data_IF_832851788506
#
_entry.id   IF_832851788506
#
_cell.length_a   1.000
_cell.length_b   1.000
_cell.length_c   1.000
_cell.angle_alpha   90.00
_cell.angle_beta   90.00
_cell.angle_gamma   90.00
#
_symmetry.space_group_name_H-M   'P 1'
#
loop_
_entity.id
_entity.type
_entity.pdbx_description
1 polymer ?
#
# COMPACT_ATOMS: atom_id res chain seq x y z
N UNK A 1 45.71 -31.76 8.04
CA UNK A 1 43.46 -31.82 8.08
C UNK A 1 43.07 -30.02 7.83
N UNK A 2 42.63 -29.83 6.66
CA UNK A 2 41.88 -28.53 6.17
C UNK A 2 40.85 -28.63 6.94
N UNK A 3 40.95 -27.64 7.97
CA UNK A 3 39.93 -26.88 8.55
C UNK A 3 38.97 -26.00 7.91
N UNK A 4 38.01 -26.67 6.93
CA UNK A 4 37.12 -25.79 6.00
C UNK A 4 36.15 -24.98 7.16
N UNK A 5 36.39 -23.49 6.70
CA UNK A 5 35.47 -22.76 7.84
C UNK A 5 34.46 -21.85 7.16
N UNK A 6 33.12 -22.97 7.27
CA UNK A 6 31.85 -22.77 6.44
C UNK A 6 31.70 -21.11 7.19
N UNK A 7 31.71 -19.62 6.66
CA UNK A 7 31.33 -18.43 7.18
C UNK A 7 29.93 -19.01 6.48
N UNK A 8 28.59 -18.61 7.52
CA UNK A 8 27.35 -18.77 7.52
C UNK A 8 27.17 -17.43 7.25
N UNK A 9 27.21 -16.47 6.02
CA UNK A 9 26.44 -15.56 6.16
C UNK A 9 25.54 -15.51 6.00
N UNK A 10 25.19 -15.06 7.60
CA UNK A 10 23.12 -14.87 7.43
C UNK A 10 22.85 -13.77 6.91
N UNK A 11 21.94 -13.47 5.89
CA UNK A 11 21.65 -12.26 5.25
C UNK A 11 21.15 -11.05 6.83
N UNK A 12 21.50 -10.47 7.18
CA UNK A 12 21.17 -8.97 7.91
C UNK A 12 19.84 -9.14 7.81
N UNK A 13 19.06 -9.64 8.33
CA UNK A 13 17.80 -9.25 7.66
C UNK A 13 17.58 -7.94 8.47
N UNK A 14 17.72 -6.95 7.85
CA UNK A 14 17.08 -5.22 8.03
C UNK A 14 16.06 -5.48 9.03
N UNK A 15 15.21 -5.64 9.45
CA UNK A 15 13.90 -5.57 10.50
C UNK A 15 13.26 -3.90 10.43
N UNK A 16 13.78 -3.18 9.68
CA UNK A 16 13.44 -1.66 9.44
C UNK A 16 11.97 -1.74 8.69
N UNK A 17 10.55 -2.17 9.35
CA UNK A 17 9.78 -2.08 9.07
C UNK A 17 9.27 -0.68 8.80
N UNK A 18 8.91 0.20 8.19
CA UNK A 18 8.59 1.46 8.11
C UNK A 18 7.67 1.45 7.09
N UNK A 19 6.31 1.75 7.75
CA UNK A 19 4.95 1.51 6.87
C UNK A 19 4.33 3.43 7.40
N UNK A 20 3.35 3.77 5.74
CA UNK A 20 2.70 4.90 5.64
C UNK A 20 1.28 3.93 5.69
N UNK A 21 0.43 4.77 6.53
CA UNK A 21 -0.90 4.00 6.34
C UNK A 21 -2.18 4.79 6.52
N UNK A 22 -2.65 4.81 5.06
CA UNK A 22 -4.04 6.23 4.44
C UNK A 22 -4.94 5.54 5.03
N UNK A 23 -5.47 6.28 6.11
CA UNK A 23 -6.78 6.16 6.40
C UNK A 23 -7.81 7.23 5.53
N UNK A 24 -8.85 6.72 4.84
CA UNK A 24 -9.37 6.88 3.78
C UNK A 24 -10.79 7.00 4.18
N UNK A 25 -11.07 8.18 4.46
CA UNK A 25 -12.62 8.93 4.47
C UNK A 25 -13.03 8.91 3.16
N UNK A 26 -14.44 8.44 2.41
CA UNK A 26 -14.85 8.87 1.03
C UNK A 26 -15.92 9.46 1.46
N UNK A 27 -16.12 10.50 0.23
CA UNK A 27 -17.66 10.69 0.45
C UNK A 27 -18.57 10.14 -0.23
N UNK A 28 -20.07 10.15 0.43
CA UNK A 28 -21.20 9.42 0.17
C UNK A 28 -21.51 9.15 -1.09
N UNK A 29 -21.62 7.65 -1.44
CA UNK A 29 -21.81 6.76 -2.01
C UNK A 29 -20.68 6.54 -3.40
N UNK A 30 -19.40 7.13 -3.04
CA UNK A 30 -18.15 7.09 -3.77
C UNK A 30 -17.70 5.71 -3.57
N UNK A 31 -18.03 4.71 -3.26
CA UNK A 31 -17.29 3.36 -2.66
C UNK A 31 -17.26 2.10 -3.98
N UNK A 32 -18.23 2.07 -4.76
CA UNK A 32 -17.82 1.28 -6.09
C UNK A 32 -16.72 2.18 -7.15
N UNK A 33 -16.98 3.28 -6.95
CA UNK A 33 -15.64 4.07 -8.17
C UNK A 33 -14.40 4.04 -7.21
N UNK A 34 -14.61 4.03 -5.85
CA UNK A 34 -12.62 3.56 -5.24
C UNK A 34 -12.70 2.25 -5.12
N UNK A 35 -13.30 1.25 -5.50
CA UNK A 35 -12.87 0.19 -5.89
C UNK A 35 -12.31 0.00 -6.74
N UNK A 36 -12.92 0.94 -8.14
CA UNK A 36 -12.10 1.18 -9.55
C UNK A 36 -10.99 1.52 -9.54
N UNK A 37 -11.22 2.54 -9.12
CA UNK A 37 -9.86 3.22 -8.58
C UNK A 37 -8.85 2.11 -8.12
N UNK A 38 -8.73 1.61 -7.12
CA UNK A 38 -7.92 0.75 -6.10
C UNK A 38 -7.07 -0.45 -7.22
N UNK A 39 -8.34 -0.71 -8.08
CA UNK A 39 -7.74 -1.98 -9.26
C UNK A 39 -6.61 -1.24 -10.32
N UNK A 40 -6.82 0.06 -10.60
CA UNK A 40 -6.08 0.44 -11.40
C UNK A 40 -4.85 1.07 -10.44
N UNK A 41 -4.78 1.23 -9.35
CA UNK A 41 -3.49 1.48 -8.56
C UNK A 41 -2.53 0.27 -8.09
N UNK A 42 -3.49 -0.66 -7.94
CA UNK A 42 -3.01 -2.22 -7.71
C UNK A 42 -1.68 -2.18 -9.18
N UNK A 43 -1.57 -2.16 -10.32
CA UNK A 43 -1.01 -2.01 -11.25
C UNK A 43 0.58 -1.46 -10.65
N UNK A 44 0.04 -0.22 -10.30
CA UNK A 44 1.19 0.82 -9.85
C UNK A 44 2.11 0.11 -9.33
N UNK A 45 1.15 -0.32 -7.60
CA UNK A 45 1.51 -1.13 -6.53
C UNK A 45 2.29 -1.93 -6.90
N UNK A 46 1.76 -3.14 -7.95
CA UNK A 46 2.94 -4.33 -8.08
C UNK A 46 4.18 -3.92 -8.93
N UNK A 47 3.85 -3.19 -9.42
CA UNK A 47 5.33 -2.68 -10.23
C UNK A 47 6.02 -2.14 -9.21
N UNK A 48 5.84 -1.06 -8.50
CA UNK A 48 6.79 -0.40 -7.30
C UNK A 48 7.60 -1.70 -6.32
N UNK A 49 6.68 -2.34 -6.16
CA UNK A 49 7.04 -3.65 -5.66
C UNK A 49 8.08 -4.68 -6.08
N UNK A 50 8.00 -4.55 -7.33
CA UNK A 50 8.67 -5.24 -8.09
C UNK A 50 10.42 -4.52 -8.68
N UNK A 51 10.11 -2.94 -8.86
CA UNK A 51 11.60 -2.63 -8.74
C UNK A 51 11.94 -2.34 -7.46
N UNK A 52 11.47 -3.04 -6.19
CA UNK A 52 11.97 -2.38 -4.91
C UNK A 52 11.97 -1.27 -4.94
N UNK A 53 11.32 -0.45 -4.99
CA UNK A 53 10.65 0.90 -4.59
C UNK A 53 9.65 0.90 -3.42
N UNK A 54 8.97 -0.34 -2.95
CA UNK A 54 8.44 -0.47 -1.66
C UNK A 54 8.19 -1.73 -1.35
N UNK A 55 8.86 -2.46 -0.06
CA UNK A 55 8.50 -4.19 0.39
C UNK A 55 7.37 -4.42 -0.53
N UNK A 56 5.94 -4.02 0.19
CA UNK A 56 4.94 -4.28 -0.09
C UNK A 56 3.48 -3.22 0.02
N UNK A 57 2.41 -3.77 -0.42
CA UNK A 57 1.63 -3.06 -0.12
C UNK A 57 0.37 -3.74 0.26
N UNK A 58 -1.33 -3.21 0.77
CA UNK A 58 -2.26 -3.87 1.22
C UNK A 58 -3.11 -2.72 1.01
N UNK A 59 -4.50 -2.68 0.86
CA UNK A 59 -5.90 -2.58 1.04
C UNK A 59 -6.77 -2.96 1.87
N UNK A 60 -7.05 -2.29 2.53
CA UNK A 60 -8.10 -2.55 3.52
C UNK A 60 -9.65 -2.16 3.76
N UNK A 61 -10.88 -2.71 3.41
CA UNK A 61 -11.61 -2.05 3.91
C UNK A 61 -11.74 -2.16 5.63
N UNK A 62 -12.08 -0.57 6.31
CA UNK A 62 -12.82 -1.53 7.44
C UNK A 62 -14.11 -1.82 8.25
N UNK A 63 -13.97 -2.85 8.92
CA UNK A 63 -15.45 -3.42 9.34
C UNK A 63 -15.97 -2.12 10.49
N UNK A 64 -17.16 -1.80 9.42
CA UNK A 64 -18.31 -0.68 10.46
C UNK A 64 -18.72 -1.28 11.80
N UNK A 65 -18.69 -0.55 12.98
CA UNK A 65 -18.79 -0.22 14.06
C UNK A 65 -19.69 0.35 14.35
N UNK A 66 -21.09 -0.12 15.75
CA UNK A 66 -21.15 1.02 16.58
C UNK A 66 -21.29 2.22 17.03
N UNK A 67 -20.12 2.30 16.94
CA UNK A 67 -19.71 3.87 17.29
C UNK A 67 -19.13 4.73 16.25
N UNK A 68 -18.98 4.03 15.41
CA UNK A 68 -18.56 5.02 14.06
C UNK A 68 -18.93 6.41 13.83
N UNK A 69 -18.12 7.79 13.89
CA UNK A 69 -18.61 8.89 13.48
C UNK A 69 -18.30 9.13 12.04
N UNK A 70 -18.92 10.17 11.34
CA UNK A 70 -18.65 10.51 10.00
C UNK A 70 -16.99 10.53 9.38
N UNK A 71 -16.27 10.89 10.24
CA UNK A 71 -14.82 10.91 10.26
C UNK A 71 -14.30 9.52 10.34
N UNK A 72 -15.16 8.15 10.26
CA UNK A 72 -14.07 6.75 10.61
C UNK A 72 -14.14 7.02 9.43
N UNK A 73 -12.87 6.00 8.86
CA UNK A 73 -12.41 5.36 7.84
C UNK A 73 -13.18 4.19 7.04
N UNK A 74 -13.63 4.57 5.97
CA UNK A 74 -13.94 3.24 4.93
C UNK A 74 -12.76 2.45 4.81
N UNK A 75 -11.84 2.92 4.60
CA UNK A 75 -10.28 2.06 3.48
C UNK A 75 -9.42 2.58 4.66
N UNK A 76 -8.37 1.50 4.22
CA UNK A 76 -6.71 1.74 4.99
C UNK A 76 -5.71 1.07 4.35
N UNK A 77 -5.29 2.26 3.64
CA UNK A 77 -3.90 1.68 2.72
C UNK A 77 -3.02 1.39 3.22
N UNK A 78 -2.29 0.20 3.68
CA UNK A 78 -0.83 0.22 3.88
C UNK A 78 0.69 0.61 2.71
N UNK A 79 1.26 1.30 3.15
CA UNK A 79 2.46 0.69 1.99
C UNK A 79 3.49 1.14 2.95
N UNK A 80 4.00 -0.58 2.67
CA UNK A 80 5.64 -0.61 3.30
C UNK A 80 6.80 -1.06 2.75
N UNK A 81 7.41 -0.04 3.34
CA UNK A 81 9.20 0.01 3.40
C UNK A 81 9.87 -0.74 3.91
N UNK A 82 10.94 -1.10 3.45
CA UNK A 82 12.31 -1.79 4.34
C UNK A 82 13.48 -0.91 4.70
N UNK A 83 13.09 0.61 5.03
CA UNK A 83 13.22 2.23 5.86
C UNK A 83 12.67 3.25 5.33
N UNK A 84 13.18 4.22 6.29
CA UNK A 84 12.29 5.47 6.01
C UNK A 84 13.08 5.98 4.49
N UNK A 85 14.07 5.78 4.97
CA UNK A 85 15.22 6.06 3.46
C UNK A 85 14.73 5.90 2.18
N UNK A 86 14.19 4.22 1.89
CA UNK A 86 13.54 3.63 1.00
C UNK A 86 12.00 4.42 0.46
N UNK A 87 11.77 4.27 1.53
CA UNK A 87 10.31 5.94 1.61
C UNK A 87 10.47 7.07 0.66
N UNK A 88 11.42 7.54 1.43
CA UNK A 88 11.80 8.98 0.79
C UNK A 88 12.31 9.02 -0.43
N UNK A 89 13.23 7.96 -0.55
CA UNK A 89 13.76 8.09 -2.13
C UNK A 89 12.33 7.74 -2.96
N UNK A 90 11.47 6.89 -2.49
CA UNK A 90 10.32 6.53 -3.62
C UNK A 90 9.78 7.83 -3.93
N UNK A 91 9.26 8.71 -3.02
CA UNK A 91 8.20 9.32 -2.65
C UNK A 91 9.05 10.80 -3.53
N UNK A 92 10.24 11.05 -3.32
CA UNK A 92 11.15 12.16 -4.20
C UNK A 92 11.27 11.42 -5.75
N UNK A 93 11.38 10.20 -5.94
CA UNK A 93 11.64 10.03 -7.48
C UNK A 93 9.87 10.03 -8.39
N UNK A 94 9.26 10.05 -7.32
CA UNK A 94 7.19 9.87 -7.46
C UNK A 94 6.99 10.47 -8.73
N UNK A 95 6.63 10.12 -9.85
CA UNK A 95 5.91 10.84 -10.98
C UNK A 95 4.16 10.50 -11.07
N UNK A 96 3.75 11.43 -10.95
CA UNK A 96 1.94 10.17 -11.51
C UNK A 96 2.00 10.58 -13.08
N UNK A 97 3.02 11.13 -13.65
CA UNK A 97 2.67 10.99 -15.32
C UNK A 97 3.32 9.83 -15.52
N UNK A 98 4.40 8.97 -15.00
CA UNK A 98 4.81 7.54 -14.58
C UNK A 98 4.11 6.40 -13.99
N UNK A 99 3.30 6.94 -13.51
CA UNK A 99 2.49 6.21 -12.33
C UNK A 99 1.45 5.73 -13.68
N UNK A 100 0.64 7.04 -14.22
CA UNK A 100 -0.08 6.70 -15.11
C UNK A 100 0.11 5.63 -16.48
N UNK A 101 1.74 5.72 -17.10
CA UNK A 101 1.98 5.40 -18.04
C UNK A 101 1.81 4.09 -17.54
N UNK A 102 2.03 3.86 -16.13
CA UNK A 102 2.75 2.27 -16.03
C UNK A 102 0.74 1.59 -15.59
N UNK A 103 0.30 1.92 -15.28
CA UNK A 103 -1.39 1.72 -15.14
C UNK A 103 -1.77 1.07 -16.56
N UNK A 104 -1.56 2.30 -17.55
CA UNK A 104 -2.41 2.17 -19.10
C UNK A 104 -1.27 0.84 -19.58
N UNK A 105 0.17 0.84 -19.43
CA UNK A 105 0.84 -0.25 -20.28
C UNK A 105 0.25 -1.74 -19.41
N UNK A 106 0.16 -1.57 -18.37
CA UNK A 106 -0.43 -2.89 -17.29
C UNK A 106 -1.56 -3.45 -17.43
N UNK A 107 -2.37 -2.16 -18.39
CA UNK A 107 -3.72 -2.58 -18.50
C UNK A 107 -4.16 -2.85 -19.98
N UNK A 108 -3.36 -2.86 -20.61
CA UNK A 108 -3.49 -2.48 -22.47
C UNK A 108 -4.28 -4.39 -22.45
N UNK A 109 -5.14 -3.87 -23.07
CA UNK A 109 -6.18 -5.35 -23.44
C UNK A 109 -7.48 -5.65 -22.63
N UNK A 110 -7.49 -5.14 -20.71
CA UNK A 110 -8.12 -5.04 -20.14
C UNK A 110 -9.35 -3.92 -20.43
N UNK A 111 -8.67 -2.20 -20.04
CA UNK A 111 -8.91 -1.17 -20.34
C UNK A 111 -7.97 -0.56 -20.97
N UNK A 112 -9.37 0.80 -21.59
CA UNK A 112 -8.32 1.37 -22.35
C UNK A 112 -7.89 2.57 -21.93
N UNK A 113 -6.64 2.85 -21.99
CA UNK A 113 -5.98 4.49 -21.48
C UNK A 113 -6.71 5.48 -21.37
N UNK A 114 -7.84 5.95 -21.75
CA UNK A 114 -9.11 7.11 -21.59
C UNK A 114 -9.76 6.48 -20.42
N UNK A 115 -10.09 5.35 -20.52
CA UNK A 115 -11.11 4.70 -19.35
C UNK A 115 -9.44 4.67 -17.69
N UNK A 116 -8.46 4.58 -17.88
CA UNK A 116 -7.53 4.85 -16.71
C UNK A 116 -7.42 6.31 -16.31
N UNK A 117 -7.51 7.10 -17.76
CA UNK A 117 -6.72 8.50 -17.14
C UNK A 117 -8.49 9.11 -16.73
N UNK A 118 -9.55 8.96 -16.79
CA UNK A 118 -11.06 9.20 -16.13
C UNK A 118 -10.74 8.80 -14.71
N UNK A 119 -10.48 7.52 -14.93
CA UNK A 119 -10.87 6.44 -12.88
C UNK A 119 -9.69 7.46 -12.03
N UNK A 120 -7.87 7.34 -13.08
CA UNK A 120 -7.42 8.01 -11.79
C UNK A 120 -7.47 9.70 -11.49
N UNK A 121 -8.36 10.36 -12.97
CA UNK A 121 -8.31 11.88 -12.54
C UNK A 121 -9.57 12.11 -11.63
N UNK A 122 -10.45 11.15 -11.45
CA UNK A 122 -11.83 11.52 -10.33
C UNK A 122 -11.21 10.95 -8.60
N UNK A 123 -10.03 10.41 -8.97
CA UNK A 123 -9.48 9.82 -7.48
C UNK A 123 -9.50 10.48 -6.77
N UNK A 124 -9.36 11.68 -6.50
CA UNK A 124 -8.98 12.98 -5.62
C UNK A 124 -10.38 13.05 -5.20
N UNK A 125 -11.46 13.12 -6.17
CA UNK A 125 -12.97 13.93 -5.43
C UNK A 125 -13.48 12.88 -4.78
N UNK A 126 -13.13 11.39 -4.87
CA UNK A 126 -13.88 10.47 -4.46
C UNK A 126 -13.66 10.64 -2.98
N UNK A 127 -12.48 11.02 -2.19
CA UNK A 127 -11.60 10.97 -0.91
C UNK A 127 -12.37 12.13 0.05
N UNK A 128 -13.21 12.43 0.60
CA UNK A 128 -13.61 13.28 1.69
C UNK A 128 -12.48 13.86 2.72
N UNK A 129 -11.20 12.52 3.15
CA UNK A 129 -10.31 12.93 3.89
C UNK A 129 -9.50 11.81 3.59
N UNK A 130 -8.30 12.26 3.75
CA UNK A 130 -7.20 11.01 3.99
C UNK A 130 -5.88 11.28 5.13
N UNK A 131 -6.45 10.78 6.37
CA UNK A 131 -4.89 10.21 7.25
C UNK A 131 -4.11 9.28 7.43
N UNK A 132 -2.90 10.36 7.01
CA UNK A 132 -1.40 9.71 6.62
C UNK A 132 -0.82 9.46 8.22
N UNK A 133 -0.52 8.44 8.51
CA UNK A 133 0.32 8.16 9.66
C UNK A 133 1.34 7.23 9.01
N UNK A 134 2.67 7.75 9.84
CA UNK A 134 4.05 6.90 9.82
C UNK A 134 4.70 6.06 10.75
N UNK A 135 4.37 4.62 10.62
CA UNK A 135 5.01 3.78 11.50
C UNK A 135 6.02 3.34 11.50
N UNK A 136 6.66 3.02 12.44
CA UNK A 136 8.40 2.63 12.35
C UNK A 136 7.81 1.36 13.29
N UNK A 137 8.07 0.27 12.58
CA UNK A 137 8.65 -1.34 13.67
C UNK A 137 9.34 -0.86 14.99
N UNK A 138 9.35 -0.95 15.68
CA UNK A 138 10.59 -1.43 16.95
C UNK A 138 10.59 -2.71 17.13
N UNK A 139 9.86 -3.26 17.08
CA UNK A 139 9.93 -4.79 17.13
C UNK A 139 8.57 -5.51 16.61
N UNK A 140 8.49 -6.42 15.81
CA UNK A 140 7.38 -7.29 14.95
C UNK A 140 8.10 -8.79 15.43
N UNK A 141 6.79 -9.77 15.31
CA UNK A 141 6.94 -11.15 14.62
C UNK A 141 6.58 -11.19 13.33
N UNK A 142 7.62 -11.68 12.51
CA UNK A 142 7.41 -11.37 11.01
C UNK A 142 5.66 -11.95 10.82
N UNK A 143 4.93 -11.80 9.71
CA UNK A 143 4.20 -13.00 9.50
C UNK A 143 5.02 -13.18 8.18
N UNK A 144 4.28 -15.04 8.45
CA UNK A 144 4.83 -16.05 7.64
C UNK A 144 3.78 -16.82 6.82
N UNK A 145 3.79 -16.31 5.92
CA UNK A 145 2.24 -16.56 4.87
C UNK A 145 1.89 -15.68 3.44
N UNK A 146 0.43 -16.12 2.98
CA UNK A 146 0.09 -15.55 2.04
C UNK A 146 -0.81 -14.39 2.68
N UNK A 147 -1.37 -13.23 2.82
CA UNK A 147 -2.75 -12.96 3.10
C UNK A 147 -3.84 -13.24 1.85
N UNK A 148 -4.82 -13.25 2.05
CA UNK A 148 -5.89 -13.91 1.59
C UNK A 148 -7.04 -12.86 1.47
N UNK A 149 -7.63 -12.84 0.61
CA UNK A 149 -9.03 -11.90 0.82
C UNK A 149 -10.15 -12.46 1.17
N UNK A 150 -10.78 -11.77 2.54
CA UNK A 150 -11.44 -11.73 3.37
C UNK A 150 -10.58 -12.05 4.68
N UNK A 151 -9.58 -12.12 5.11
CA UNK A 151 -8.77 -12.38 6.28
C UNK A 151 -8.96 -10.90 6.93
N UNK A 152 -8.99 -10.94 7.99
CA UNK A 152 -9.04 -9.83 8.84
C UNK A 152 -7.72 -8.93 9.78
N UNK A 153 -7.75 -8.37 9.68
CA UNK A 153 -6.62 -7.38 10.47
C UNK A 153 -7.62 -6.55 11.84
N UNK A 154 -6.64 -7.07 12.95
CA UNK A 154 -7.52 -5.54 13.89
C UNK A 154 -6.26 -4.67 14.31
N UNK A 155 -6.43 -3.67 13.93
CA UNK A 155 -5.75 -2.24 14.88
C UNK A 155 -5.79 -1.42 15.36
N UNK A 156 -5.15 -1.51 16.63
CA UNK A 156 -5.60 -0.79 18.13
C UNK A 156 -4.29 -0.39 18.37
N UNK A 157 -4.31 0.95 18.62
CA UNK A 157 -3.32 1.93 19.70
C UNK A 157 -2.86 1.12 20.95
N UNK A 158 -1.71 1.34 20.91
CA UNK A 158 -1.14 0.85 22.41
C UNK A 158 -1.79 1.57 23.55
N UNK A 159 -2.72 1.66 24.32
CA UNK A 159 -2.93 2.39 25.09
C UNK A 159 -2.38 1.88 26.26
#
# INVERSE_FOLDING_TARGET
MKKILLLFFMPAVALSQYVVADFIVLNDGADSDYHKLEKVWRVYHQKAVDLGEKWAWSVWKRTVTENDNDNAAHYVVFNNFSSKEQRDNTMKNLSMNKVILIMKAGLKGEMSSKTVDNIVKIGGTLKKEVRQYELEFIDATPFVGELKIRDKMNFAGMA
#
